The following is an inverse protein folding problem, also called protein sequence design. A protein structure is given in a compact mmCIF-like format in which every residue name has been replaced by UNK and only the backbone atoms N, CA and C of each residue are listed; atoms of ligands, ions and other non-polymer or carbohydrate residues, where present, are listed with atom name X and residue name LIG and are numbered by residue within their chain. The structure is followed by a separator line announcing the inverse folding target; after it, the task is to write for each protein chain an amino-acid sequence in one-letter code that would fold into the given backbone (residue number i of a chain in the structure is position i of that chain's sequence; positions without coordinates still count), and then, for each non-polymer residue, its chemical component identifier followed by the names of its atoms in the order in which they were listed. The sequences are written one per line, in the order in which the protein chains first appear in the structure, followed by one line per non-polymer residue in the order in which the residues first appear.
data_IF_248243642585
#
_entry.id   IF_248243642585
#
_cell.length_a   1.000
_cell.length_b   1.000
_cell.length_c   1.000
_cell.angle_alpha   90.00
_cell.angle_beta   90.00
_cell.angle_gamma   90.00
#
_symmetry.space_group_name_H-M   'P 1'
#
loop_
_entity.id
_entity.type
_entity.pdbx_description
1 polymer ?
#
# COMPACT_ATOMS: atom_id res chain seq x y z
N UNK A 1 -22.71 2.76 -33.37
CA UNK A 1 -21.95 3.41 -34.00
C UNK A 1 -20.52 3.17 -33.73
N UNK A 2 -19.83 2.82 -34.58
CA UNK A 2 -18.61 2.41 -34.53
C UNK A 2 -16.98 3.36 -34.39
N UNK A 3 -16.18 3.73 -33.41
CA UNK A 3 -15.45 4.97 -33.52
C UNK A 3 -14.61 4.01 -34.63
N UNK A 4 -13.93 5.22 -35.94
CA UNK A 4 -12.89 4.80 -36.38
C UNK A 4 -11.46 4.73 -35.41
N UNK A 5 -11.20 3.86 -34.64
CA UNK A 5 -9.74 4.19 -33.97
C UNK A 5 -8.46 4.69 -34.42
N UNK A 6 -8.26 5.83 -35.23
CA UNK A 6 -7.43 5.51 -36.26
C UNK A 6 -6.07 6.73 -36.75
N UNK A 7 -6.91 7.70 -35.80
CA UNK A 7 -6.04 8.78 -35.91
C UNK A 7 -4.44 9.04 -34.69
N UNK A 8 -4.72 8.72 -33.09
CA UNK A 8 -3.74 8.47 -32.44
C UNK A 8 -3.07 7.09 -31.99
N UNK A 9 -3.46 6.19 -32.66
CA UNK A 9 -2.44 5.12 -33.06
C UNK A 9 -1.88 4.47 -33.70
N UNK A 10 -2.03 5.15 -35.37
CA UNK A 10 -1.02 5.21 -36.28
C UNK A 10 -0.04 5.82 -36.12
N UNK A 11 0.82 6.46 -35.47
CA UNK A 11 1.91 6.52 -34.57
C UNK A 11 2.60 5.77 -33.91
N UNK A 12 1.49 5.04 -33.23
CA UNK A 12 1.93 4.08 -31.92
C UNK A 12 2.49 3.22 -32.28
N UNK A 13 4.10 2.40 -31.91
CA UNK A 13 4.27 1.00 -32.08
C UNK A 13 3.83 0.42 -31.18
N UNK A 14 3.50 1.22 -29.68
CA UNK A 14 3.25 0.60 -28.37
C UNK A 14 2.37 -0.59 -28.21
N UNK A 15 2.49 -1.67 -28.05
CA UNK A 15 1.85 -2.53 -27.01
C UNK A 15 1.03 -2.27 -25.86
N UNK A 16 1.55 -1.16 -25.41
CA UNK A 16 0.58 -0.73 -24.29
C UNK A 16 -0.82 -0.44 -24.53
N UNK A 17 -0.92 0.49 -26.09
CA UNK A 17 -2.03 1.13 -25.87
C UNK A 17 -3.11 0.49 -26.70
N UNK A 18 -3.97 -0.19 -25.96
CA UNK A 18 -5.44 -0.85 -26.54
C UNK A 18 -6.78 -0.12 -26.42
N UNK A 19 -7.51 -0.46 -28.04
CA UNK A 19 -8.71 0.08 -28.54
C UNK A 19 -9.83 -0.47 -27.57
N UNK A 20 -10.47 0.35 -27.48
CA UNK A 20 -11.93 -0.31 -26.50
C UNK A 20 -13.11 0.45 -27.48
N UNK A 21 -14.02 -0.41 -27.71
CA UNK A 21 -15.29 0.03 -28.33
C UNK A 21 -16.46 0.60 -27.61
N UNK A 22 -16.29 -0.80 -26.71
CA UNK A 22 -17.91 -0.57 -25.84
C UNK A 22 -17.61 0.11 -24.60
N UNK A 23 -18.97 0.55 -23.74
CA UNK A 23 -18.38 1.40 -22.23
C UNK A 23 -17.66 -0.43 -21.41
N UNK A 24 -18.72 -1.53 -21.81
CA UNK A 24 -18.31 -1.96 -20.91
C UNK A 24 -17.43 -2.94 -20.85
N UNK A 25 -16.43 -2.96 -21.85
CA UNK A 25 -14.96 -3.32 -22.44
C UNK A 25 -13.86 -2.35 -21.60
N UNK A 26 -14.40 -1.07 -21.39
CA UNK A 26 -13.70 -0.37 -20.44
C UNK A 26 -13.61 -0.85 -19.06
N UNK A 27 -14.89 -1.27 -18.47
CA UNK A 27 -14.94 -1.46 -17.06
C UNK A 27 -14.23 -3.35 -17.00
N UNK A 28 -14.42 -3.82 -17.77
CA UNK A 28 -13.72 -5.52 -17.76
C UNK A 28 -12.18 -5.17 -18.05
N UNK A 29 -11.30 -4.26 -18.83
CA UNK A 29 -10.29 -3.67 -18.94
C UNK A 29 -9.63 -3.59 -17.56
N UNK A 30 -10.21 -2.60 -16.82
CA UNK A 30 -9.63 -1.41 -15.93
C UNK A 30 -9.37 -2.52 -14.53
N UNK A 31 -11.21 -3.94 -14.38
CA UNK A 31 -10.76 -4.65 -13.57
C UNK A 31 -9.97 -5.69 -13.52
N UNK A 32 -9.75 -6.10 -14.95
CA UNK A 32 -8.85 -6.68 -15.18
C UNK A 32 -7.23 -6.64 -14.96
N UNK A 33 -6.65 -5.08 -14.98
CA UNK A 33 -5.69 -4.36 -14.89
C UNK A 33 -4.79 -5.05 -15.51
N UNK A 34 -3.41 -4.42 -15.41
CA UNK A 34 -2.28 -4.52 -16.39
C UNK A 34 -1.67 -5.79 -16.27
N UNK A 35 -1.36 -6.18 -15.32
CA UNK A 35 -0.83 -7.69 -14.83
C UNK A 35 -1.77 -8.99 -15.28
N UNK A 36 -2.69 -8.83 -15.79
CA UNK A 36 -3.78 -9.48 -16.43
C UNK A 36 -4.30 -9.61 -18.05
N UNK A 37 -3.74 -9.07 -18.14
CA UNK A 37 -3.86 -8.03 -20.19
C UNK A 37 -4.85 -6.99 -20.60
N UNK A 38 -5.66 -6.59 -19.06
CA UNK A 38 -6.16 -5.11 -19.23
C UNK A 38 -5.57 -4.10 -19.42
N UNK A 39 -6.04 -2.71 -18.46
CA UNK A 39 -5.37 -1.43 -18.46
C UNK A 39 -5.48 -0.62 -17.08
N UNK A 40 -4.49 -0.76 -16.68
CA UNK A 40 -4.71 0.48 -15.28
C UNK A 40 -5.25 1.71 -15.30
N UNK A 41 -5.23 2.45 -16.75
CA UNK A 41 -5.95 3.34 -17.00
C UNK A 41 -6.52 3.88 -18.07
N UNK A 42 -7.54 4.61 -18.08
CA UNK A 42 -7.95 5.19 -19.87
C UNK A 42 -8.04 6.61 -19.95
N UNK A 43 -7.23 6.84 -21.34
CA UNK A 43 -7.41 8.33 -21.40
C UNK A 43 -8.60 8.38 -22.69
N UNK A 44 -9.32 9.13 -23.01
CA UNK A 44 -10.48 9.29 -23.19
C UNK A 44 -11.33 10.61 -23.47
N UNK A 45 -12.34 11.22 -24.00
CA UNK A 45 -12.92 12.53 -24.26
C UNK A 45 -13.63 12.28 -22.46
N UNK A 46 -13.27 13.58 -22.42
CA UNK A 46 -14.39 13.23 -20.42
C UNK A 46 -15.70 13.44 -20.67
N UNK A 47 -16.54 13.40 -21.59
CA UNK A 47 -17.55 13.42 -21.27
C UNK A 47 -18.05 11.49 -21.53
N UNK A 48 -17.27 11.07 -22.29
CA UNK A 48 -17.29 9.39 -21.74
C UNK A 48 -17.04 9.27 -21.02
N UNK A 49 -15.41 9.45 -20.41
CA UNK A 49 -15.31 9.33 -18.81
C UNK A 49 -16.26 9.36 -17.85
N UNK A 50 -16.83 11.03 -17.68
CA UNK A 50 -18.23 11.22 -16.73
C UNK A 50 -19.49 9.99 -16.87
N UNK A 51 -19.11 9.68 -17.88
CA UNK A 51 -20.65 8.40 -18.31
C UNK A 51 -20.30 7.15 -17.44
N UNK A 52 -19.03 6.81 -17.92
CA UNK A 52 -18.08 5.65 -17.53
C UNK A 52 -18.19 5.55 -15.86
N UNK A 53 -17.56 6.75 -15.18
CA UNK A 53 -17.81 7.17 -13.39
C UNK A 53 -19.08 7.27 -12.89
N UNK A 54 -19.92 7.65 -13.32
CA UNK A 54 -21.28 7.71 -13.34
C UNK A 54 -21.87 6.32 -13.28
N UNK A 55 -21.44 5.48 -13.91
CA UNK A 55 -22.25 4.01 -13.89
C UNK A 55 -21.26 3.43 -12.76
N UNK A 56 -20.11 3.15 -12.21
CA UNK A 56 -19.47 2.85 -11.39
C UNK A 56 -18.83 4.03 -10.31
N UNK A 57 -19.51 4.43 -9.69
CA UNK A 57 -19.16 5.35 -9.04
C UNK A 57 -18.42 5.55 -7.73
N UNK A 58 -18.39 3.95 -7.71
CA UNK A 58 -17.41 3.62 -6.40
C UNK A 58 -16.04 2.96 -6.89
N UNK A 59 -15.75 2.52 -8.34
CA UNK A 59 -15.00 1.86 -8.55
C UNK A 59 -13.19 2.87 -9.56
N UNK A 60 -14.35 3.93 -10.33
CA UNK A 60 -13.26 4.51 -10.60
C UNK A 60 -13.44 6.60 -10.13
N UNK A 61 -12.24 6.27 -10.90
CA UNK A 61 -11.99 8.07 -10.79
C UNK A 61 -11.42 8.97 -11.83
N UNK A 62 -11.77 10.40 -12.16
CA UNK A 62 -11.26 10.86 -13.08
C UNK A 62 -9.87 11.82 -12.54
N UNK A 63 -9.02 11.58 -13.39
CA UNK A 63 -7.61 12.34 -12.36
C UNK A 63 -7.96 13.45 -13.50
N UNK A 64 -8.35 14.87 -13.20
CA UNK A 64 -8.52 16.07 -13.83
C UNK A 64 -6.63 16.45 -14.23
N UNK A 65 -6.44 16.15 -15.79
CA UNK A 65 -5.05 16.38 -16.09
C UNK A 65 -5.56 18.16 -16.80
N UNK A 66 -4.43 19.31 -16.28
CA UNK A 66 -4.64 20.70 -16.61
C UNK A 66 -4.62 20.52 -18.37
N UNK A 67 -4.57 19.55 -18.61
CA UNK A 67 -4.48 19.61 -20.62
C UNK A 67 -6.16 19.47 -20.96
N UNK A 68 -6.95 20.56 -20.85
CA UNK A 68 -8.46 20.71 -21.72
C UNK A 68 -7.50 21.07 -23.37
N UNK A 69 -7.60 20.09 -24.01
CA UNK A 69 -7.54 20.72 -25.42
C UNK A 69 -8.19 20.15 -26.50
N UNK A 70 -9.27 20.14 -26.40
CA UNK A 70 -10.30 19.49 -27.07
C UNK A 70 -11.82 19.83 -26.48
N UNK A 71 -13.15 19.82 -27.66
CA UNK A 71 -14.69 19.77 -27.53
C UNK A 71 -15.12 19.15 -28.56
N UNK A 72 -15.87 19.04 -28.56
CA UNK A 72 -17.21 18.76 -29.95
C UNK A 72 -17.48 20.04 -30.52
N UNK A 73 -18.05 20.17 -31.60
CA UNK A 73 -18.76 20.83 -32.56
C UNK A 73 -19.75 20.37 -33.73
N UNK A 74 -20.23 21.38 -33.91
CA UNK A 74 -21.25 21.15 -35.46
C UNK A 74 -20.44 20.81 -36.42
N UNK A 75 -20.37 20.37 -37.92
CA UNK A 75 -19.82 20.27 -38.72
C UNK A 75 -21.20 20.45 -39.90
N UNK A 76 -20.40 21.27 -40.98
CA UNK A 76 -21.14 21.64 -42.10
C UNK A 76 -20.02 21.92 -43.33
N UNK A 77 -20.91 21.57 -44.89
CA UNK A 77 -20.22 22.05 -45.60
C UNK A 77 -19.45 23.34 -46.19
N UNK A 78 -18.36 23.74 -46.83
CA UNK A 78 -17.72 24.46 -46.84
C UNK A 78 -18.58 25.33 -47.40
N UNK A 79 -18.72 26.79 -46.89
CA UNK A 79 -19.72 27.93 -47.77
C UNK A 79 -21.08 27.66 -46.84
N UNK A 80 -21.51 26.85 -46.17
CA UNK A 80 -22.48 27.16 -45.85
C UNK A 80 -23.20 27.86 -45.23
N UNK A 81 -24.27 28.71 -45.53
CA UNK A 81 -24.54 29.75 -44.76
C UNK A 81 -25.40 29.77 -43.27
N UNK A 82 -24.90 28.24 -42.92
CA UNK A 82 -26.07 28.06 -41.66
C UNK A 82 -24.75 27.85 -40.69
N UNK A 83 -23.87 28.21 -40.89
CA UNK A 83 -22.01 28.08 -40.02
C UNK A 83 -22.49 29.58 -38.97
N UNK A 84 -22.80 30.39 -39.59
CA UNK A 84 -23.14 31.90 -38.98
C UNK A 84 -24.07 32.12 -37.71
N UNK A 85 -25.48 31.40 -38.22
CA UNK A 85 -26.38 31.40 -37.50
C UNK A 85 -26.53 30.45 -36.33
N UNK A 86 -26.14 29.72 -36.51
CA UNK A 86 -25.84 27.83 -35.46
C UNK A 86 -25.07 28.95 -34.52
N UNK A 87 -23.37 29.00 -35.08
CA UNK A 87 -22.60 29.46 -34.06
C UNK A 87 -22.79 30.60 -33.34
N UNK A 88 -24.02 31.74 -33.63
CA UNK A 88 -24.64 32.51 -32.55
C UNK A 88 -25.54 32.33 -31.88
N UNK A 89 -26.22 31.01 -32.09
CA UNK A 89 -27.05 30.60 -31.19
C UNK A 89 -26.38 29.75 -30.22
N UNK A 90 -25.61 29.14 -30.58
CA UNK A 90 -24.86 27.98 -29.47
C UNK A 90 -23.83 29.44 -29.26
N UNK A 91 -23.71 30.03 -29.29
CA UNK A 91 -22.91 31.41 -28.33
C UNK A 91 -23.87 32.28 -26.73
N UNK A 92 -25.50 32.12 -28.11
CA UNK A 92 -26.43 32.20 -26.91
C UNK A 92 -27.09 31.41 -26.05
N UNK A 93 -27.28 30.36 -26.12
CA UNK A 93 -27.46 29.22 -25.07
C UNK A 93 -26.00 28.66 -24.43
N UNK A 94 -24.86 29.14 -24.93
CA UNK A 94 -23.72 29.25 -23.56
C UNK A 94 -24.26 30.65 -22.16
N UNK A 95 -24.29 31.71 -23.17
CA UNK A 95 -24.31 33.02 -22.08
C UNK A 95 -25.15 32.76 -21.47
N UNK A 96 -26.36 32.42 -22.00
CA UNK A 96 -27.90 31.84 -20.84
C UNK A 96 -27.78 30.67 -19.61
N UNK A 97 -26.48 30.06 -20.01
CA UNK A 97 -26.23 28.93 -19.44
C UNK A 97 -27.50 28.09 -19.48
N UNK A 98 -27.97 27.92 -20.95
CA UNK A 98 -28.46 26.48 -20.89
C UNK A 98 -28.20 25.60 -21.47
N UNK A 99 -26.87 25.61 -22.04
CA UNK A 99 -25.55 24.58 -22.41
C UNK A 99 -25.38 23.62 -21.12
N UNK A 100 -25.53 24.30 -20.01
CA UNK A 100 -25.18 23.81 -18.79
C UNK A 100 -26.12 23.09 -18.29
N UNK A 101 -27.29 23.89 -18.32
CA UNK A 101 -28.72 23.06 -17.74
C UNK A 101 -28.82 21.42 -18.74
N UNK A 102 -28.71 21.55 -19.80
CA UNK A 102 -28.38 20.31 -20.90
C UNK A 102 -27.31 19.51 -20.26
N UNK A 103 -26.86 19.58 -20.24
CA UNK A 103 -25.11 18.78 -19.67
C UNK A 103 -25.90 18.66 -18.10
N UNK A 104 -26.14 19.18 -17.30
CA UNK A 104 -26.80 18.97 -16.36
C UNK A 104 -27.88 17.88 -15.94
N UNK A 105 -28.91 18.22 -16.62
CA UNK A 105 -30.07 17.34 -17.71
C UNK A 105 -29.60 15.81 -17.71
N UNK A 106 -28.91 15.33 -18.57
CA UNK A 106 -28.24 14.35 -19.50
C UNK A 106 -26.94 13.36 -18.53
N UNK A 107 -26.44 14.42 -17.50
CA UNK A 107 -25.54 13.67 -16.95
C UNK A 107 -25.85 13.26 -15.09
N UNK A 108 -26.49 14.39 -14.79
CA UNK A 108 -26.62 14.71 -13.10
C UNK A 108 -27.61 13.48 -12.97
N UNK A 109 -28.44 12.82 -13.57
CA UNK A 109 -28.59 11.39 -13.08
C UNK A 109 -28.18 10.09 -12.91
N UNK A 110 -26.58 10.55 -13.44
CA UNK A 110 -25.60 9.03 -13.15
C UNK A 110 -24.41 9.65 -12.33
N UNK A 111 -24.34 11.22 -12.27
CA UNK A 111 -23.07 11.90 -11.09
C UNK A 111 -23.46 11.25 -9.85
N UNK A 112 -23.06 10.23 -9.46
CA UNK A 112 -22.38 9.98 -8.10
C UNK A 112 -21.76 11.57 -8.22
N UNK A 113 -21.33 12.37 -7.02
CA UNK A 113 -20.76 13.51 -7.13
C UNK A 113 -19.29 13.33 -7.74
N UNK A 114 -18.94 13.63 -9.14
CA UNK A 114 -17.78 13.67 -9.37
C UNK A 114 -17.43 15.06 -8.15
N UNK A 115 -16.02 14.96 -7.77
CA UNK A 115 -15.28 15.63 -6.48
C UNK A 115 -15.25 16.93 -7.31
N UNK A 116 -16.35 18.09 -7.37
CA UNK A 116 -16.43 19.42 -8.02
C UNK A 116 -16.00 19.63 -6.28
N UNK A 117 -15.15 19.95 -6.04
CA UNK A 117 -14.92 20.74 -4.44
C UNK A 117 -15.25 20.22 -3.87
N UNK A 118 -15.66 19.42 -3.28
CA UNK A 118 -16.06 18.15 -2.06
C UNK A 118 -14.78 18.06 -0.98
N UNK A 119 -14.29 18.93 -0.59
CA UNK A 119 -14.43 18.06 1.10
C UNK A 119 -14.03 16.72 1.11
N UNK A 120 -12.80 16.23 1.49
CA UNK A 120 -12.66 15.12 1.05
C UNK A 120 -13.89 14.06 2.20
N UNK A 121 -14.25 12.97 1.27
CA UNK A 121 -15.19 11.96 2.02
C UNK A 121 -14.69 11.81 3.63
N UNK A 122 -15.55 12.40 4.12
CA UNK A 122 -15.67 12.46 5.88
C UNK A 122 -16.13 11.06 6.39
N UNK A 123 -15.18 9.90 6.06
CA UNK A 123 -15.19 8.88 6.49
C UNK A 123 -13.21 9.21 7.17
N UNK A 124 -13.54 9.77 8.69
CA UNK A 124 -11.71 9.61 8.82
C UNK A 124 -11.41 8.30 8.74
N UNK A 125 -10.40 8.20 8.10
CA UNK A 125 -9.53 6.52 8.13
C UNK A 125 -9.69 6.18 9.37
N UNK A 126 -10.63 5.56 9.98
CA UNK A 126 -10.54 4.50 10.68
C UNK A 126 -9.44 4.22 11.17
N UNK A 127 -9.11 4.36 11.95
CA UNK A 127 -6.96 3.54 12.53
C UNK A 127 -7.11 2.12 12.81
N UNK A 128 -7.34 1.69 11.36
CA UNK A 128 -7.46 -0.02 11.70
C UNK A 128 -6.08 -0.91 12.44
N UNK A 129 -6.56 -1.85 12.99
CA UNK A 129 -5.32 -2.40 13.52
C UNK A 129 -4.13 -2.97 12.80
N UNK A 130 -4.72 -2.87 11.13
CA UNK A 130 -3.51 -3.18 10.54
C UNK A 130 -2.59 -1.95 10.22
N UNK A 131 -3.11 -0.96 10.47
CA UNK A 131 -2.18 0.20 10.25
C UNK A 131 -0.87 0.20 11.58
N UNK A 132 -1.47 -0.40 13.07
CA UNK A 132 -0.85 -0.79 14.14
C UNK A 132 -0.09 -1.75 14.36
N UNK A 133 0.17 -2.48 13.11
CA UNK A 133 0.76 -3.98 13.54
C UNK A 133 2.32 -3.66 13.66
N UNK A 134 2.61 -2.62 13.05
CA UNK A 134 4.12 -2.03 13.17
C UNK A 134 4.39 -2.15 14.25
N UNK A 135 3.77 -1.11 15.44
CA UNK A 135 3.90 -0.56 16.75
C UNK A 135 4.11 -1.62 17.39
N UNK A 136 2.88 -3.13 17.65
CA UNK A 136 2.76 -4.32 17.73
C UNK A 136 3.86 -4.54 17.62
N UNK A 137 4.62 -4.97 16.52
CA UNK A 137 5.82 -5.56 16.35
C UNK A 137 6.77 -5.22 17.31
N UNK A 138 7.28 -4.24 17.24
CA UNK A 138 7.93 -3.43 17.73
C UNK A 138 8.31 -3.76 19.49
N UNK A 139 6.98 -3.60 19.55
CA UNK A 139 6.59 -3.84 21.18
C UNK A 139 6.60 -5.10 21.53
N UNK A 140 6.72 -5.94 20.90
CA UNK A 140 6.66 -7.33 21.18
C UNK A 140 8.14 -7.73 21.03
N UNK A 141 8.68 -7.03 19.99
CA UNK A 141 10.51 -7.21 19.83
C UNK A 141 11.00 -7.31 21.46
N UNK A 142 10.86 -6.02 21.56
CA UNK A 142 11.57 -4.85 22.59
C UNK A 142 11.10 -5.91 24.21
N UNK A 143 9.95 -6.43 24.43
CA UNK A 143 9.44 -7.76 25.22
C UNK A 143 9.97 -8.94 25.36
N UNK A 144 10.68 -9.37 24.22
CA UNK A 144 11.12 -10.40 24.04
C UNK A 144 12.51 -10.51 24.43
N UNK A 145 13.43 -9.46 23.52
CA UNK A 145 15.02 -9.20 24.13
C UNK A 145 14.41 -8.90 25.54
N UNK A 146 13.79 -8.46 26.13
CA UNK A 146 14.00 -8.36 27.38
C UNK A 146 13.90 -9.56 28.64
N UNK A 147 12.92 -10.58 27.96
CA UNK A 147 12.54 -11.31 28.98
C UNK A 147 14.17 -12.76 28.11
N UNK A 148 14.50 -12.69 27.19
CA UNK A 148 15.55 -13.32 26.93
C UNK A 148 17.13 -13.14 27.87
N UNK A 149 17.02 -11.51 27.76
CA UNK A 149 18.27 -11.16 28.70
C UNK A 149 18.05 -11.65 30.20
N UNK A 150 17.05 -11.47 30.49
CA UNK A 150 16.55 -11.91 32.25
C UNK A 150 16.63 -13.18 32.49
N UNK A 151 16.00 -13.85 31.19
CA UNK A 151 16.25 -16.07 31.51
C UNK A 151 18.02 -16.01 31.47
N UNK A 152 19.02 -15.51 30.71
CA UNK A 152 20.03 -15.58 30.26
C UNK A 152 20.81 -15.03 32.12
N UNK A 153 20.67 -14.26 32.33
CA UNK A 153 21.04 -13.74 33.56
C UNK A 153 20.44 -14.76 34.69
N UNK A 154 19.08 -15.09 34.95
CA UNK A 154 19.28 -15.89 36.27
C UNK A 154 19.59 -17.26 35.69
N UNK A 155 19.70 -17.83 34.49
CA UNK A 155 20.53 -19.39 34.04
C UNK A 155 22.13 -19.11 34.14
N UNK A 156 22.86 -18.09 34.17
CA UNK A 156 24.06 -17.46 34.87
C UNK A 156 24.09 -17.21 36.01
N UNK A 157 23.50 -16.87 36.74
CA UNK A 157 23.34 -17.37 38.46
C UNK A 157 22.81 -17.89 39.15
N UNK A 158 21.88 -18.76 38.74
CA UNK A 158 21.92 -20.41 38.56
C UNK A 158 23.11 -21.33 38.49
N UNK A 159 23.95 -21.21 37.34
CA UNK A 159 24.28 -22.18 37.32
C UNK A 159 26.22 -22.23 38.04
N UNK A 160 26.02 -20.23 38.23
CA UNK A 160 27.27 -19.67 38.88
C UNK A 160 27.26 -20.08 40.27
N UNK A 161 25.76 -19.88 40.59
CA UNK A 161 25.76 -20.17 42.29
C UNK A 161 25.76 -21.88 42.31
N UNK A 162 25.53 -22.98 41.96
CA UNK A 162 25.58 -24.02 42.15
C UNK A 162 27.13 -24.39 41.43
N UNK A 163 27.38 -24.08 40.31
CA UNK A 163 29.09 -23.85 40.74
C UNK A 163 30.18 -23.94 41.55
N UNK A 164 29.58 -22.45 42.14
CA UNK A 164 30.56 -21.97 42.83
C UNK A 164 30.43 -23.13 44.22
N UNK A 165 29.08 -23.34 44.54
CA UNK A 165 29.02 -24.38 45.94
C UNK A 165 29.41 -25.58 45.80
N UNK A 166 29.37 -26.23 44.55
CA UNK A 166 29.88 -27.66 44.40
C UNK A 166 31.66 -27.25 44.42
N UNK A 167 32.00 -26.07 43.85
CA UNK A 167 33.57 -25.98 44.24
C UNK A 167 34.14 -25.81 45.27
N UNK A 168 33.54 -24.84 46.16
CA UNK A 168 33.94 -24.84 47.92
C UNK A 168 33.62 -26.30 48.32
N UNK A 169 32.70 -27.04 47.88
CA UNK A 169 32.21 -27.98 48.38
C UNK A 169 33.86 -29.14 48.39
N UNK A 170 33.89 -28.80 47.14
CA UNK A 170 34.95 -29.76 46.68
C UNK A 170 36.37 -29.89 47.80
N UNK A 171 36.45 -28.30 47.34
CA UNK A 171 37.90 -27.46 47.98
C UNK A 171 37.96 -28.02 49.66
N UNK A 172 36.22 -27.80 50.18
CA UNK A 172 36.64 -28.10 51.68
C UNK A 172 37.06 -29.23 52.11
N UNK A 173 36.10 -30.55 51.19
CA UNK A 173 36.86 -31.61 51.49
C UNK A 173 37.96 -32.06 51.48
N UNK A 174 38.77 -31.74 50.16
CA UNK A 174 39.95 -32.07 50.08
C UNK A 174 40.84 -31.21 51.21
N UNK A 175 40.74 -30.14 51.57
CA UNK A 175 41.35 -29.59 52.80
C UNK A 175 41.25 -30.56 54.04
N UNK A 176 39.75 -31.47 54.18
CA UNK A 176 40.04 -32.26 55.27
C UNK A 176 40.90 -33.76 54.72
N UNK A 177 40.73 -34.24 53.92
CA UNK A 177 41.74 -35.11 53.57
C UNK A 177 42.84 -34.75 53.52
N UNK A 178 43.81 -33.83 53.16
CA UNK A 178 45.26 -33.28 53.66
C UNK A 178 45.32 -33.43 54.67
N UNK A 179 44.53 -32.98 55.58
CA UNK A 179 44.94 -32.48 57.21
C UNK A 179 44.80 -33.76 58.11
N UNK A 180 43.60 -34.58 57.39
CA UNK A 180 44.31 -35.85 57.85
C UNK A 180 45.17 -36.82 56.92
N UNK A 181 45.85 -36.65 55.38
CA UNK A 181 46.81 -37.58 55.43
C UNK A 181 47.98 -36.89 55.74
N UNK A 182 48.39 -35.49 56.31
CA UNK A 182 49.54 -35.15 56.30
C UNK A 182 50.16 -35.22 57.54
N UNK A 183 49.74 -35.85 58.70
CA UNK A 183 50.08 -36.32 59.62
C UNK A 183 50.74 -37.92 59.44
N UNK A 184 49.80 -38.08 58.75
CA UNK A 184 49.83 -39.91 58.56
C UNK A 184 51.26 -40.46 57.50
N UNK A 185 51.55 -38.95 56.09
CA UNK A 185 52.56 -38.81 55.67
C UNK A 185 53.98 -38.83 56.55
N UNK A 186 53.79 -37.59 57.54
CA UNK A 186 54.80 -37.54 58.35
C UNK A 186 55.26 -38.48 59.23
N UNK A 187 54.59 -39.08 59.82
CA UNK A 187 54.75 -40.24 60.90
C UNK A 187 55.57 -41.33 59.75
N UNK A 188 55.20 -41.80 59.06
CA UNK A 188 55.66 -43.33 57.46
C UNK A 188 56.81 -42.39 57.28
N UNK A 189 57.14 -41.34 56.63
CA UNK A 189 58.89 -40.84 56.71
C UNK A 189 59.84 -40.79 57.62
N UNK A 190 59.21 -40.38 59.13
CA UNK A 190 59.87 -40.46 60.04
C UNK A 190 60.31 -41.96 60.90
N UNK A 191 59.40 -42.71 60.88
CA UNK A 191 59.66 -44.61 60.65
C UNK A 191 60.40 -44.75 59.46
N UNK A 192 60.36 -44.26 58.55
CA UNK A 192 61.42 -45.20 57.19
C UNK A 192 62.74 -44.46 57.83
N UNK A 193 63.03 -43.43 58.45
CA UNK A 193 64.89 -42.62 58.42
C UNK A 193 65.52 -43.58 59.83
N UNK A 194 64.50 -44.48 60.74
CA UNK A 194 64.66 -44.76 61.77
C UNK A 194 64.97 -45.93 61.87
N UNK A 195 65.39 -46.22 61.07
CA UNK A 195 65.72 -47.95 60.93
C UNK A 195 67.09 -47.51 59.55
#
# INVERSE_FOLDING_TARGET
MGYPANSLMRASTDNRLKPFQSPEDHDKALRQGSKKGGVDALVDELPYLKKLVARYPHDYAIIESSLRTSGFGFAFPRGSPLVHDISRAIAELREEGTLVQIQKKWFSSQSSPLPEDTEPPSNPDTLSSDKFFGLFLLSGISKSIAILIFLIFLLHEKLSTNYYMITMLARGKLILILRYLYPRMVNIIDEEDAR
#
